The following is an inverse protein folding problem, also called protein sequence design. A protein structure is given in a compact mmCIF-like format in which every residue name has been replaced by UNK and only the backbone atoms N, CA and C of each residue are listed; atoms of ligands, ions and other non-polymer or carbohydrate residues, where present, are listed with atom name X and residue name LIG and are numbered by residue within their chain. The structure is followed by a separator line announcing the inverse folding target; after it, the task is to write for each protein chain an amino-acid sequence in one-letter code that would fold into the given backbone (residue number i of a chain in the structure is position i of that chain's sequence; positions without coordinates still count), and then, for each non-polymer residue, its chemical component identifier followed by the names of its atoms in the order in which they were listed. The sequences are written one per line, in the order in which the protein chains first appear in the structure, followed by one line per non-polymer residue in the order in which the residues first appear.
data_IF_822706374834
#
_entry.id   IF_822706374834
#
_cell.length_a   1.000
_cell.length_b   1.000
_cell.length_c   1.000
_cell.angle_alpha   90.00
_cell.angle_beta   90.00
_cell.angle_gamma   90.00
#
_symmetry.space_group_name_H-M   'P 1'
#
loop_
_entity.id
_entity.type
_entity.pdbx_description
1 polymer ?
#
# COMPACT_ATOMS: atom_id res chain seq x y z
N UNK A 1 2.80 -14.60 8.97
CA UNK A 1 3.46 -14.72 7.34
C UNK A 1 2.64 -13.27 6.52
N UNK A 2 3.10 -12.18 6.26
CA UNK A 2 2.70 -10.71 6.10
C UNK A 2 3.59 -10.43 5.07
N UNK A 3 2.95 -10.38 3.62
CA UNK A 3 3.68 -10.17 2.74
C UNK A 3 4.07 -8.73 2.57
N UNK A 4 5.00 -8.00 3.11
CA UNK A 4 5.07 -6.94 3.30
C UNK A 4 6.11 -6.42 2.78
N UNK A 5 6.29 -5.29 2.21
CA UNK A 5 7.66 -4.65 1.26
C UNK A 5 8.97 -5.11 1.53
N UNK A 6 9.80 -5.53 0.78
CA UNK A 6 11.08 -6.03 1.13
C UNK A 6 11.10 -7.36 1.35
N UNK A 7 10.36 -8.27 1.13
CA UNK A 7 10.22 -9.78 1.10
C UNK A 7 11.05 -10.15 -0.36
N UNK A 8 11.33 -11.55 0.27
CA UNK A 8 11.56 -12.64 -0.63
C UNK A 8 11.34 -12.43 -1.85
N UNK A 9 9.96 -12.56 -1.87
CA UNK A 9 9.10 -12.70 -2.96
C UNK A 9 9.00 -11.61 -3.51
N UNK A 10 9.29 -10.10 -3.13
CA UNK A 10 9.62 -8.87 -3.80
C UNK A 10 10.67 -8.75 -4.76
N UNK A 11 11.59 -9.55 -4.48
CA UNK A 11 12.62 -9.54 -4.48
C UNK A 11 13.09 -10.45 -6.28
N UNK A 12 12.30 -11.05 -6.39
CA UNK A 12 12.18 -11.67 -7.72
C UNK A 12 12.04 -10.85 -8.40
N UNK A 13 11.20 -9.46 -8.76
CA UNK A 13 10.83 -8.59 -9.37
C UNK A 13 11.72 -7.33 -9.05
N UNK A 14 11.96 -7.34 -8.25
CA UNK A 14 12.73 -5.90 -7.89
C UNK A 14 14.66 -5.93 -7.95
N UNK A 15 15.20 -7.51 -7.52
CA UNK A 15 16.57 -7.98 -7.92
C UNK A 15 17.37 -8.48 -8.87
N UNK A 16 16.70 -8.54 -9.90
CA UNK A 16 16.92 -8.94 -11.29
C UNK A 16 18.44 -8.09 -11.64
N UNK A 17 19.16 -8.79 -12.67
CA UNK A 17 20.20 -7.86 -13.77
C UNK A 17 19.64 -6.16 -13.82
N UNK A 18 18.52 -6.64 -14.45
CA UNK A 18 18.16 -5.23 -14.99
C UNK A 18 16.72 -4.06 -14.32
N UNK A 19 16.68 -4.97 -12.94
CA UNK A 19 15.71 -4.26 -11.82
C UNK A 19 14.81 -3.52 -12.49
N UNK A 20 13.92 -4.30 -13.57
CA UNK A 20 13.24 -3.97 -14.11
C UNK A 20 11.76 -2.88 -13.31
N UNK A 21 11.87 -3.57 -12.00
CA UNK A 21 10.67 -3.09 -11.38
C UNK A 21 11.22 -2.21 -10.36
N UNK A 22 9.80 -1.27 -9.72
CA UNK A 22 10.09 -0.45 -8.27
C UNK A 22 9.25 -0.94 -7.27
N UNK A 23 8.87 -1.44 -6.76
CA UNK A 23 7.96 -1.45 -5.13
C UNK A 23 7.65 0.52 -4.92
N UNK A 24 6.54 0.32 -5.67
CA UNK A 24 5.83 2.00 -4.81
C UNK A 24 4.98 2.13 -3.74
N UNK A 25 5.01 0.88 -2.87
CA UNK A 25 5.09 0.94 -1.48
C UNK A 25 5.28 0.80 -0.24
N UNK A 26 7.06 0.91 -1.05
CA UNK A 26 7.88 0.47 -0.02
C UNK A 26 8.47 1.84 0.53
N UNK A 27 8.40 2.80 0.25
CA UNK A 27 8.42 4.19 0.86
C UNK A 27 7.27 4.65 1.43
N UNK A 28 6.41 4.42 1.68
CA UNK A 28 5.05 4.53 2.33
C UNK A 28 4.93 3.51 4.03
N UNK A 29 5.42 2.28 3.44
CA UNK A 29 5.72 1.35 4.64
C UNK A 29 6.75 1.68 5.47
N UNK A 30 7.90 2.37 5.19
CA UNK A 30 8.85 2.27 5.77
C UNK A 30 8.54 3.60 6.07
N UNK A 31 7.71 4.73 6.43
CA UNK A 31 7.11 5.20 6.64
C UNK A 31 6.23 5.28 7.78
N UNK A 32 5.78 3.99 8.39
CA UNK A 32 4.65 3.26 9.00
C UNK A 32 3.63 3.14 8.37
N UNK A 33 3.38 3.92 7.42
CA UNK A 33 2.05 3.68 7.02
C UNK A 33 1.99 1.86 6.18
N UNK A 34 0.53 1.65 6.34
CA UNK A 34 0.01 0.27 5.80
C UNK A 34 -1.33 0.27 5.28
N UNK A 35 -1.52 -0.86 4.62
CA UNK A 35 -3.44 -0.87 4.30
C UNK A 35 -3.99 -1.49 5.05
N UNK A 36 -3.40 -2.78 5.79
CA UNK A 36 -3.76 -3.41 7.18
C UNK A 36 -3.26 -3.32 8.16
N UNK A 37 -3.70 -3.34 9.12
CA UNK A 37 -3.42 -3.16 10.59
C UNK A 37 -4.10 -4.49 11.46
N UNK A 38 -2.78 -5.29 11.81
CA UNK A 38 -2.66 -6.21 12.51
C UNK A 38 -1.95 -6.52 14.18
N UNK A 39 -2.78 -6.59 14.98
CA UNK A 39 -1.67 -7.03 16.50
C UNK A 39 -1.56 -5.44 16.79
N UNK A 40 -1.68 -3.80 16.35
CA UNK A 40 -1.38 -3.07 16.46
C UNK A 40 -0.45 -2.43 15.67
N UNK A 41 0.25 -2.81 14.91
CA UNK A 41 0.98 -2.88 13.75
C UNK A 41 0.81 -2.40 12.40
N UNK A 42 1.06 -1.60 11.70
CA UNK A 42 0.70 -1.33 10.32
C UNK A 42 1.36 -2.56 9.73
N UNK A 43 0.72 -3.03 8.26
CA UNK A 43 1.06 -4.08 7.45
C UNK A 43 0.58 -3.14 6.00
N UNK A 44 1.55 -3.77 5.14
CA UNK A 44 1.21 -3.31 3.56
C UNK A 44 1.55 -4.59 2.74
N UNK A 45 0.25 -5.73 2.98
CA UNK A 45 0.34 -6.73 2.14
C UNK A 45 -0.23 -6.71 0.65
N UNK A 46 -0.98 -5.30 0.48
CA UNK A 46 -1.51 -4.94 -0.71
C UNK A 46 0.17 -3.96 -1.53
N UNK A 47 0.38 -4.73 -2.63
CA UNK A 47 1.74 -4.33 -3.29
C UNK A 47 1.67 -3.57 -4.81
N UNK A 48 2.01 -2.52 -5.09
CA UNK A 48 1.93 -2.18 -5.92
C UNK A 48 3.27 -1.38 -7.00
N UNK A 49 3.86 -3.20 -7.98
CA UNK A 49 5.26 -3.15 -9.03
C UNK A 49 5.18 -2.25 -9.93
N UNK A 50 5.56 -1.34 -10.18
CA UNK A 50 5.97 -0.48 -11.46
C UNK A 50 7.13 -0.71 -12.32
N UNK A 51 7.37 -0.80 -13.60
CA UNK A 51 8.36 -0.33 -14.45
C UNK A 51 9.20 0.97 -14.22
N UNK A 52 10.17 0.28 -14.61
CA UNK A 52 11.15 1.48 -14.40
C UNK A 52 10.59 2.68 -15.95
N UNK A 53 10.60 1.97 -16.76
CA UNK A 53 10.34 3.02 -17.94
C UNK A 53 9.02 3.24 -18.06
N UNK A 54 7.94 3.43 -16.72
CA UNK A 54 6.42 4.12 -16.26
C UNK A 54 7.42 5.30 -15.26
N UNK A 55 8.34 5.06 -15.33
CA UNK A 55 8.68 6.15 -14.31
C UNK A 55 9.46 7.37 -15.19
N UNK A 56 10.60 7.02 -15.92
CA UNK A 56 12.12 7.47 -16.01
C UNK A 56 11.11 8.06 -17.64
N UNK A 57 9.90 7.84 -18.34
CA UNK A 57 10.06 8.16 -19.35
C UNK A 57 9.63 9.22 -19.76
N UNK A 58 9.86 9.56 -21.60
CA UNK A 58 10.13 11.24 -21.56
C UNK A 58 8.66 11.33 -22.67
N UNK A 59 7.67 10.68 -22.17
CA UNK A 59 6.32 10.76 -23.49
C UNK A 59 5.40 9.10 -23.28
N UNK A 60 4.15 9.72 -23.22
CA UNK A 60 2.94 9.17 -23.26
C UNK A 60 2.68 8.54 -21.83
N UNK A 61 1.96 7.46 -21.43
CA UNK A 61 1.79 7.30 -19.71
C UNK A 61 2.52 6.96 -18.56
N UNK A 62 2.87 7.94 -17.46
CA UNK A 62 3.79 8.36 -16.77
C UNK A 62 3.35 8.13 -15.65
N UNK A 63 4.25 7.73 -14.25
CA UNK A 63 4.04 8.15 -13.12
C UNK A 63 5.16 8.64 -12.28
N UNK A 64 5.08 9.44 -11.25
CA UNK A 64 6.24 9.47 -10.34
C UNK A 64 6.19 8.79 -9.21
N UNK A 65 7.60 8.39 -8.77
CA UNK A 65 7.63 7.81 -7.14
C UNK A 65 7.01 7.77 -6.08
N UNK A 66 5.87 9.25 -6.42
CA UNK A 66 5.12 9.52 -4.98
C UNK A 66 4.12 9.62 -5.97
N UNK A 67 3.86 9.72 -6.44
CA UNK A 67 2.49 9.11 -7.72
C UNK A 67 1.56 8.33 -6.86
N UNK A 68 2.11 7.79 -5.73
CA UNK A 68 1.08 6.64 -4.93
C UNK A 68 0.58 7.00 -3.41
N UNK A 69 -0.44 6.56 -3.10
CA UNK A 69 -0.94 6.75 -1.52
C UNK A 69 -1.77 5.54 -1.27
N UNK A 70 -2.10 5.29 0.32
CA UNK A 70 -2.96 5.24 1.03
C UNK A 70 -4.21 5.82 1.33
N UNK A 71 -5.08 5.82 1.54
CA UNK A 71 -5.99 6.52 1.71
C UNK A 71 -6.49 6.24 3.18
N UNK A 72 -6.44 6.98 4.07
CA UNK A 72 -6.47 6.75 5.15
C UNK A 72 -7.20 8.00 5.82
N UNK A 73 -8.26 8.46 5.16
CA UNK A 73 -9.76 9.09 5.20
C UNK A 73 -10.64 8.65 6.82
N UNK A 74 -10.98 9.69 7.46
CA UNK A 74 -10.73 9.18 8.91
C UNK A 74 -12.35 8.55 8.97
N UNK A 75 -13.26 8.35 7.94
CA UNK A 75 -13.88 7.54 8.14
C UNK A 75 -13.90 6.41 7.62
N UNK A 76 -12.56 5.91 7.02
CA UNK A 76 -11.77 4.68 7.18
C UNK A 76 -11.82 4.18 7.89
N UNK A 77 -12.06 4.82 8.93
CA UNK A 77 -10.79 4.52 9.77
C UNK A 77 -11.64 4.38 11.14
N UNK A 78 -11.41 3.55 12.30
CA UNK A 78 -11.74 3.30 13.75
C UNK A 78 -11.07 3.21 14.52
N UNK A 79 -11.14 4.05 15.88
CA UNK A 79 -10.10 3.98 16.89
C UNK A 79 -10.09 2.16 17.44
N UNK A 80 -8.91 1.87 17.67
CA UNK A 80 -8.76 0.66 17.99
C UNK A 80 -8.94 0.65 19.61
N UNK A 81 -9.70 -0.86 19.82
CA UNK A 81 -10.38 -1.07 21.59
C UNK A 81 -9.07 -1.58 22.22
N UNK A 82 -8.32 -2.49 21.37
CA UNK A 82 -7.48 -3.36 22.02
C UNK A 82 -5.88 -3.10 21.85
N UNK A 83 -5.97 -1.43 20.83
CA UNK A 83 -4.04 -1.26 20.68
C UNK A 83 -4.39 0.08 20.77
N UNK A 84 -3.37 1.05 20.82
CA UNK A 84 -3.44 2.74 20.57
C UNK A 84 -3.41 3.02 18.91
N UNK A 85 -4.30 3.70 19.12
CA UNK A 85 -4.03 4.61 17.44
C UNK A 85 -6.18 3.84 16.91
N UNK A 86 -5.63 4.01 15.41
CA UNK A 86 -6.49 3.63 14.53
C UNK A 86 -6.42 2.29 14.11
N UNK A 87 -7.83 1.33 13.25
CA UNK A 87 -7.09 0.63 12.26
C UNK A 87 -8.14 0.93 11.25
N UNK A 88 -8.36 -0.31 10.20
CA UNK A 88 -9.22 0.16 9.32
C UNK A 88 -10.59 -0.17 9.61
N UNK A 89 -11.55 0.63 9.00
CA UNK A 89 -13.04 0.53 9.70
C UNK A 89 -13.83 -1.07 9.05
N UNK A 90 -12.97 -2.19 9.14
CA UNK A 90 -13.46 -3.31 8.77
C UNK A 90 -15.16 -3.53 8.68
N UNK A 91 -16.09 -4.09 7.53
CA UNK A 91 -16.83 -4.40 8.00
C UNK A 91 -17.86 -5.45 9.18
N UNK A 92 -16.38 -6.51 9.51
CA UNK A 92 -16.47 -7.34 10.50
C UNK A 92 -15.41 -7.58 11.36
N UNK A 93 -15.71 -7.61 12.86
CA UNK A 93 -14.25 -7.05 14.08
C UNK A 93 -14.92 -8.53 14.61
N UNK A 94 -14.26 -9.58 14.24
CA UNK A 94 -14.02 -11.00 14.58
C UNK A 94 -15.40 -11.37 14.21
N UNK A 95 -16.02 -12.48 15.11
CA UNK A 95 -17.47 -12.69 14.46
C UNK A 95 -18.61 -11.34 14.53
N UNK A 96 -18.39 -10.25 14.99
CA UNK A 96 -18.94 -9.27 15.12
C UNK A 96 -19.37 -8.21 14.02
N UNK A 97 -20.07 -7.67 13.48
CA UNK A 97 -20.82 -7.44 12.11
C UNK A 97 -20.54 -5.43 12.60
N UNK A 98 -19.40 -5.02 12.30
CA UNK A 98 -19.68 -3.43 12.64
C UNK A 98 -20.15 -2.20 11.70
N UNK A 99 -20.85 -2.73 10.26
CA UNK A 99 -21.11 -1.48 9.71
C UNK A 99 -20.08 -1.00 8.84
N UNK A 100 -18.34 -1.10 8.61
CA UNK A 100 -17.58 -0.33 8.04
C UNK A 100 -17.57 -1.13 6.50
N UNK A 101 -16.21 -0.40 6.27
CA UNK A 101 -16.48 -0.84 4.57
C UNK A 101 -15.29 -1.93 4.15
N UNK A 102 -14.12 -2.07 4.74
CA UNK A 102 -13.04 -2.89 4.51
C UNK A 102 -12.08 -3.25 5.52
N UNK A 103 -11.21 -3.92 5.59
CA UNK A 103 -10.20 -4.42 6.65
C UNK A 103 -8.97 -4.02 6.28
N UNK A 104 -8.55 -3.32 4.37
CA UNK A 104 -7.64 -2.65 3.95
C UNK A 104 -7.87 -1.27 3.47
N UNK A 105 -7.63 -0.67 3.96
CA UNK A 105 -7.33 0.62 3.06
C UNK A 105 -7.03 0.89 1.44
N UNK A 106 -7.56 1.56 0.75
CA UNK A 106 -7.04 1.84 -0.66
C UNK A 106 -5.95 1.79 -0.64
N UNK A 107 -5.32 1.53 -2.26
CA UNK A 107 -3.98 1.79 -2.60
C UNK A 107 -4.32 3.02 -3.64
N UNK A 108 -4.41 3.92 -4.26
CA UNK A 108 -4.31 5.05 -5.32
C UNK A 108 -2.69 5.35 -5.74
N UNK A 109 -2.95 4.90 -7.36
CA UNK A 109 -1.47 5.04 -8.47
C UNK A 109 -2.01 6.25 -9.09
N UNK A 110 -1.54 7.36 -9.16
CA UNK A 110 -1.75 8.57 -10.06
C UNK A 110 -1.27 8.64 -11.64
N UNK A 111 -2.15 7.94 -12.35
CA UNK A 111 -1.21 8.37 -14.14
C UNK A 111 -1.33 9.16 -14.71
N UNK A 112 -0.37 9.61 -15.38
CA UNK A 112 -0.63 10.80 -16.27
C UNK A 112 0.48 10.33 -17.39
N UNK A 113 -0.09 11.70 -18.37
CA UNK A 113 0.08 11.03 -19.76
C UNK A 113 0.79 12.65 -20.13
N UNK A 114 2.36 12.42 -20.63
CA UNK A 114 3.04 13.02 -20.96
C UNK A 114 2.85 13.36 -22.38
N UNK A 115 2.45 14.61 -22.90
CA UNK A 115 2.70 14.50 -24.66
C UNK A 115 4.10 14.79 -25.06
#
# INVERSE_FOLDING_TARGET
MNCNPGGREEKIFTGGADNSYVNLIYPLFSKGRGTYRYNGIWEAPDQVLISKCLIDGSKGLQTGLNDINIIDHPELLIRDTRYPGFRPYSTYYGFIYQGGFSDHLPVVLDLHCLR
#
